data_IF_770057151900
#
_entry.id   IF_770057151900
#
_cell.length_a   1.000
_cell.length_b   1.000
_cell.length_c   1.000
_cell.angle_alpha   90.00
_cell.angle_beta   90.00
_cell.angle_gamma   90.00
#
_symmetry.space_group_name_H-M   'P 1'
#
loop_
_entity.id
_entity.type
_entity.pdbx_description
1 polymer ?
#
# COMPACT_ATOMS: atom_id res chain seq x y z
N UNK A 1 -16.86 30.51 8.79
CA UNK A 1 -16.28 29.52 8.58
C UNK A 1 -17.26 28.06 8.35
N UNK A 2 -18.10 27.35 6.76
CA UNK A 2 -18.30 26.44 7.43
C UNK A 2 -18.19 25.29 8.13
N UNK A 3 -18.33 24.51 8.82
CA UNK A 3 -17.93 23.64 9.49
C UNK A 3 -17.41 22.54 8.47
N UNK A 4 -16.05 22.07 8.99
CA UNK A 4 -15.28 21.06 8.54
C UNK A 4 -16.20 19.91 8.42
N UNK A 5 -16.61 19.23 7.06
CA UNK A 5 -17.34 18.17 7.00
C UNK A 5 -16.40 17.23 6.26
N UNK A 6 -15.90 16.13 7.01
CA UNK A 6 -15.42 15.14 7.02
C UNK A 6 -15.08 14.26 5.78
N UNK A 7 -14.75 14.18 4.78
CA UNK A 7 -14.47 13.64 4.01
C UNK A 7 -15.28 11.91 3.54
N UNK A 8 -15.95 12.06 2.51
CA UNK A 8 -16.79 10.87 1.95
C UNK A 8 -16.32 10.04 1.30
N UNK A 9 -14.80 10.20 0.89
CA UNK A 9 -14.25 9.39 -0.13
C UNK A 9 -12.72 9.76 0.11
N UNK A 10 -11.86 8.32 -0.18
CA UNK A 10 -10.30 9.07 -0.22
C UNK A 10 -9.80 7.95 -1.08
N UNK A 11 -8.65 8.50 -2.11
CA UNK A 11 -7.95 7.51 -2.73
C UNK A 11 -6.59 6.78 -2.44
N UNK A 12 -6.31 5.69 -1.70
CA UNK A 12 -5.68 5.20 -0.86
C UNK A 12 -4.49 4.43 -1.84
N UNK A 13 -3.36 5.08 -2.03
CA UNK A 13 -2.45 4.72 -2.90
C UNK A 13 -1.40 3.65 -2.22
N UNK A 14 -1.70 2.03 -2.90
CA UNK A 14 -0.36 1.04 -1.88
C UNK A 14 0.15 0.01 -2.70
N UNK A 15 1.51 -0.27 -2.13
CA UNK A 15 2.21 -1.17 -2.74
C UNK A 15 1.78 -2.58 -1.77
N UNK A 16 1.42 -3.88 -2.46
CA UNK A 16 1.79 -4.65 -1.86
C UNK A 16 3.23 -5.09 -0.99
N UNK A 17 3.97 -5.21 -1.56
CA UNK A 17 5.16 -4.95 -0.91
C UNK A 17 5.44 -4.55 0.53
N UNK A 18 4.48 -3.51 0.61
CA UNK A 18 4.78 -2.01 1.17
C UNK A 18 4.16 -2.90 3.07
N UNK A 19 5.34 -3.22 3.58
CA UNK A 19 4.42 -3.69 5.46
C UNK A 19 3.56 -2.37 6.30
N UNK A 20 4.12 -0.92 6.04
CA UNK A 20 3.73 0.06 6.56
C UNK A 20 2.31 0.42 5.66
N UNK A 21 2.17 0.73 4.46
CA UNK A 21 1.08 0.56 3.66
C UNK A 21 -0.16 -0.49 4.06
N UNK A 22 0.73 -1.75 4.07
CA UNK A 22 -0.42 -2.81 5.13
C UNK A 22 -0.75 -2.49 6.19
N UNK A 23 -0.21 -2.23 7.32
CA UNK A 23 -0.96 -1.92 8.46
C UNK A 23 -1.55 -0.74 8.55
N UNK A 24 -1.76 0.23 7.48
CA UNK A 24 -2.07 1.51 7.27
C UNK A 24 -3.56 1.47 6.50
N UNK A 25 -3.27 -0.11 6.06
CA UNK A 25 -4.87 -0.42 5.13
C UNK A 25 -5.69 -1.48 6.10
N UNK A 26 -5.23 -1.53 7.60
CA UNK A 26 -6.00 -2.76 8.20
C UNK A 26 -6.95 -1.64 8.92
N UNK A 27 -6.12 -0.33 9.30
CA UNK A 27 -6.85 1.10 9.99
C UNK A 27 -8.10 1.48 8.78
N UNK A 28 -7.42 1.81 7.75
CA UNK A 28 -8.00 2.04 6.59
C UNK A 28 -9.50 1.58 6.38
N UNK A 29 -9.80 0.36 6.77
CA UNK A 29 -10.82 -0.63 6.39
C UNK A 29 -11.70 -0.46 7.63
N UNK A 30 -11.17 -0.51 8.61
CA UNK A 30 -11.80 -0.21 10.29
C UNK A 30 -12.56 1.15 9.92
N UNK A 31 -11.49 2.43 9.76
CA UNK A 31 -12.81 3.83 9.40
C UNK A 31 -13.44 3.47 8.33
N UNK A 32 -13.12 2.90 7.21
CA UNK A 32 -14.18 2.78 6.45
C UNK A 32 -15.79 1.87 6.49
N UNK A 33 -15.47 0.69 7.29
CA UNK A 33 -16.75 0.35 7.64
C UNK A 33 -17.54 0.93 8.65
N UNK A 34 -16.91 2.02 9.63
CA UNK A 34 -17.30 2.32 10.41
C UNK A 34 -17.99 4.06 9.93
N UNK A 35 -17.64 4.61 8.93
CA UNK A 35 -17.96 5.61 8.34
C UNK A 35 -18.59 5.56 7.21
N UNK A 36 -18.89 4.49 6.35
CA UNK A 36 -19.49 4.17 5.40
C UNK A 36 -18.81 5.05 4.32
N UNK A 37 -17.16 5.18 4.31
CA UNK A 37 -16.44 5.93 3.53
C UNK A 37 -15.98 5.12 2.09
N UNK A 38 -15.93 5.98 1.00
CA UNK A 38 -15.87 5.31 -0.05
C UNK A 38 -14.17 5.33 -0.03
N UNK A 39 -13.56 4.08 -0.09
CA UNK A 39 -12.10 3.38 -0.60
C UNK A 39 -11.95 3.45 -1.66
N UNK A 40 -11.33 3.87 -2.40
CA UNK A 40 -10.40 3.88 -3.66
C UNK A 40 -8.87 3.03 -3.63
N UNK A 41 -8.72 1.85 -3.82
CA UNK A 41 -7.36 1.41 -4.02
C UNK A 41 -6.96 1.49 -5.41
N UNK A 42 -5.73 2.23 -4.96
CA UNK A 42 -4.70 2.98 -5.95
C UNK A 42 -3.62 2.14 -5.92
N UNK A 43 -2.79 2.28 -7.13
CA UNK A 43 -1.55 1.57 -7.67
C UNK A 43 -0.35 2.65 -7.44
N UNK A 44 0.44 2.19 -6.14
CA UNK A 44 1.95 2.54 -6.27
C UNK A 44 3.44 1.67 -6.36
N UNK A 45 4.31 1.69 -7.56
CA UNK A 45 5.38 0.90 -7.70
C UNK A 45 6.35 0.93 -6.58
N UNK A 46 6.57 0.20 -5.55
CA UNK A 46 8.23 0.65 -5.12
C UNK A 46 9.49 0.04 -5.64
N UNK A 47 8.74 -0.39 -6.59
CA UNK A 47 10.18 -1.21 -7.78
C UNK A 47 10.69 -0.25 -8.75
N UNK A 48 9.51 0.55 -9.12
CA UNK A 48 9.19 1.84 -9.85
C UNK A 48 10.38 2.82 -9.32
N UNK A 49 10.09 3.53 -8.00
CA UNK A 49 10.28 4.83 -7.41
C UNK A 49 11.46 4.46 -6.56
N UNK A 50 12.00 3.17 -6.20
CA UNK A 50 13.45 3.01 -5.99
C UNK A 50 14.33 2.63 -7.29
N UNK A 51 14.31 2.17 -8.46
CA UNK A 51 14.50 1.55 -9.37
C UNK A 51 16.24 2.07 -9.58
N UNK A 52 16.78 1.39 -9.82
CA UNK A 52 18.94 1.64 -9.43
C UNK A 52 18.45 1.94 -11.49
N UNK A 53 20.07 3.04 -11.15
CA UNK A 53 20.68 2.96 -12.62
C UNK A 53 20.94 2.02 -13.41
N UNK A 54 20.92 1.59 -14.63
CA UNK A 54 20.90 0.07 -15.15
C UNK A 54 20.80 -1.14 -14.85
N UNK A 55 19.00 -0.62 -14.47
CA UNK A 55 18.44 -1.85 -13.83
C UNK A 55 17.26 -1.97 -14.77
N UNK A 56 16.22 -3.24 -15.26
CA UNK A 56 14.98 -3.40 -16.05
C UNK A 56 13.84 -2.46 -14.93
N UNK A 57 13.16 -2.25 -15.63
CA UNK A 57 11.73 -1.37 -14.86
C UNK A 57 11.04 -2.35 -15.29
N UNK A 58 10.21 -2.64 -14.13
CA UNK A 58 9.14 -3.60 -13.21
C UNK A 58 8.57 -4.22 -14.55
N UNK A 59 8.02 -3.42 -15.43
CA UNK A 59 7.46 -3.80 -16.66
C UNK A 59 8.08 -4.53 -17.51
N UNK A 60 9.47 -4.15 -17.59
CA UNK A 60 10.31 -4.91 -18.42
C UNK A 60 10.74 -6.38 -18.48
N UNK A 61 10.23 -7.16 -17.18
CA UNK A 61 10.43 -8.34 -16.80
C UNK A 61 9.24 -9.27 -17.38
N UNK A 62 9.75 -10.67 -17.32
CA UNK A 62 8.82 -11.48 -17.22
C UNK A 62 7.62 -11.37 -16.13
N UNK A 63 8.36 -11.33 -15.02
CA UNK A 63 7.36 -10.87 -13.47
C UNK A 63 8.27 -11.02 -12.98
N UNK A 64 7.29 -9.64 -12.14
CA UNK A 64 8.02 -8.71 -11.17
C UNK A 64 6.95 -9.02 -9.90
N UNK A 65 8.00 -8.54 -8.39
CA UNK A 65 7.83 -8.94 -7.00
C UNK A 65 6.18 -8.20 -7.08
N UNK A 66 6.42 -6.57 -7.02
CA UNK A 66 5.55 -6.21 -6.56
C UNK A 66 4.53 -5.61 -7.92
N UNK A 67 4.93 -4.90 -8.86
CA UNK A 67 4.17 -4.68 -9.85
C UNK A 67 3.68 -6.01 -10.86
N UNK A 68 3.85 -7.23 -10.59
CA UNK A 68 2.94 -8.74 -11.24
C UNK A 68 1.86 -8.07 -10.34
N UNK A 69 1.39 -8.36 -9.05
CA UNK A 69 0.85 -8.06 -8.10
C UNK A 69 0.12 -6.86 -8.18
N UNK A 70 0.37 -5.60 -8.67
CA UNK A 70 -0.49 -4.49 -9.01
C UNK A 70 -1.03 -4.96 -10.40
N UNK A 71 -1.03 -6.09 -11.44
CA UNK A 71 -1.44 -6.13 -12.83
C UNK A 71 -2.46 -7.38 -12.28
N UNK A 72 -2.69 -7.77 -11.42
CA UNK A 72 -3.46 -8.62 -10.79
C UNK A 72 -4.62 -7.89 -10.48
N UNK A 73 -4.46 -7.04 -9.47
CA UNK A 73 -5.29 -5.89 -8.80
C UNK A 73 -6.04 -5.44 -9.85
N UNK A 74 -5.38 -5.00 -10.98
CA UNK A 74 -6.09 -4.55 -11.88
C UNK A 74 -7.27 -5.04 -12.95
N UNK A 75 -7.23 -6.07 -13.26
CA UNK A 75 -7.85 -7.20 -13.38
C UNK A 75 -9.13 -7.52 -12.19
N UNK A 76 -8.53 -7.29 -11.33
CA UNK A 76 -9.59 -7.74 -9.78
C UNK A 76 -10.33 -6.33 -9.66
N UNK A 77 -10.16 -5.10 -9.83
CA UNK A 77 -10.92 -3.93 -9.78
C UNK A 77 -11.42 -3.72 -11.00
N UNK A 78 -11.41 -4.07 -12.27
CA UNK A 78 -12.33 -4.11 -13.60
C UNK A 78 -13.54 -4.54 -13.07
N UNK A 79 -13.21 -5.77 -12.48
CA UNK A 79 -14.70 -6.71 -12.25
C UNK A 79 -15.61 -6.19 -11.08
N UNK A 80 -14.42 -6.02 -9.69
CA UNK A 80 -15.80 -5.09 -8.67
C UNK A 80 -14.12 -4.58 -7.91
N UNK A 81 -14.01 -3.26 -7.14
CA UNK A 81 -13.36 -2.55 -6.03
C UNK A 81 -13.24 -3.78 -5.32
N UNK A 82 -14.47 -4.05 -4.81
CA UNK A 82 -14.59 -5.27 -3.49
C UNK A 82 -13.12 -6.36 -3.80
N UNK A 83 -13.43 -6.75 -4.58
CA UNK A 83 -12.05 -7.98 -5.09
C UNK A 83 -11.09 -7.74 -5.13
N UNK A 84 -10.18 -6.48 -5.36
CA UNK A 84 -9.18 -5.92 -5.26
C UNK A 84 -9.03 -5.39 -3.85
N UNK A 85 -10.05 -4.87 -3.04
CA UNK A 85 -9.82 -4.71 -1.85
C UNK A 85 -9.74 -6.17 -0.21
N UNK A 86 -9.76 -7.43 -1.44
CA UNK A 86 -10.25 -8.71 -0.49
C UNK A 86 -8.85 -9.20 -1.24
N UNK A 87 -8.30 -9.03 -2.42
CA UNK A 87 -6.72 -9.44 -3.00
C UNK A 87 -5.55 -8.91 -2.18
N UNK A 88 -6.03 -7.43 -1.68
CA UNK A 88 -5.19 -6.33 -1.32
C UNK A 88 -4.88 -6.92 0.48
N UNK A 89 -6.40 -7.25 0.90
CA UNK A 89 -5.74 -7.49 2.14
C UNK A 89 -5.55 -8.74 2.43
N UNK A 90 -5.80 -9.84 1.56
CA UNK A 90 -5.24 -11.46 1.52
C UNK A 90 -3.33 -11.59 1.29
N UNK A 91 -3.57 -11.07 0.30
CA UNK A 91 -2.29 -11.31 -0.22
C UNK A 91 -1.14 -10.37 0.93
N UNK A 92 -1.57 -9.20 1.69
CA UNK A 92 -0.93 -8.46 2.19
C UNK A 92 -0.74 -9.28 3.61
N UNK A 93 -1.67 -10.05 4.15
CA UNK A 93 -1.71 -10.50 4.97
C UNK A 93 -0.92 -11.95 5.35
N UNK A 94 -0.80 -12.61 4.30
CA UNK A 94 -0.15 -13.61 3.44
C UNK A 94 1.46 -13.37 3.59
N UNK A 95 1.97 -12.00 2.76
CA UNK A 95 3.58 -11.80 3.26
C UNK A 95 4.00 -10.72 4.16
N UNK A 96 3.04 -9.91 5.17
CA UNK A 96 3.29 -9.40 5.97
C UNK A 96 2.95 -10.48 7.63
N UNK A 97 2.43 -10.93 7.58
CA UNK A 97 1.69 -11.67 8.47
C UNK A 97 2.50 -12.99 8.88
N UNK A 98 2.27 -13.80 7.52
CA UNK A 98 2.07 -15.42 7.78
C UNK A 98 3.40 -15.83 6.96
N UNK A 99 4.31 -14.48 6.38
CA UNK A 99 5.49 -14.96 5.83
C UNK A 99 5.59 -15.96 4.57
N UNK A 100 4.19 -15.88 3.65
CA UNK A 100 3.72 -16.61 2.01
C UNK A 100 4.78 -15.05 1.12
N UNK A 101 4.85 -15.98 0.11
CA UNK A 101 5.26 -15.30 -0.97
C UNK A 101 4.21 -15.04 -1.98
N UNK A 102 2.98 -14.13 -1.90
CA UNK A 102 2.39 -13.96 -2.56
C UNK A 102 2.76 -13.24 -4.20
N UNK A 103 3.71 -13.03 -4.16
CA UNK A 103 4.62 -12.77 -5.57
C UNK A 103 5.02 -14.02 -6.35
N UNK A 104 4.89 -15.30 -5.33
CA UNK A 104 5.12 -16.50 -6.60
C UNK A 104 4.06 -16.61 -7.28
N UNK A 105 3.57 -16.63 -8.42
CA UNK A 105 2.26 -16.96 -9.30
C UNK A 105 1.78 -18.24 -8.82
N UNK A 106 2.45 -19.27 -8.24
CA UNK A 106 1.54 -20.51 -8.03
C UNK A 106 0.78 -20.10 -5.83
N UNK A 107 1.31 -19.33 -5.74
CA UNK A 107 0.55 -18.61 -4.36
C UNK A 107 -0.04 -17.42 -5.07
N UNK A 108 -0.31 -16.75 -5.58
CA UNK A 108 -1.00 -15.99 -5.77
C UNK A 108 -2.36 -16.17 -6.62
N UNK A 109 -2.61 -17.45 -7.54
CA UNK A 109 -3.05 -18.47 -7.70
C UNK A 109 -4.18 -19.01 -6.41
N UNK A 110 -3.31 -19.53 -5.69
CA UNK A 110 -4.36 -20.32 -4.43
C UNK A 110 -4.94 -18.74 -3.94
N UNK A 111 -4.38 -17.61 -3.76
CA UNK A 111 -5.16 -16.81 -2.70
C UNK A 111 -6.07 -16.14 -3.44
N UNK A 112 -6.55 -16.58 -4.97
CA UNK A 112 -7.29 -15.83 -5.67
C UNK A 112 -8.45 -16.64 -5.45
N UNK A 113 -8.20 -17.80 -5.51
CA UNK A 113 -9.04 -19.09 -4.89
C UNK A 113 -10.38 -19.00 -4.07
N UNK A 114 -8.89 -18.03 -2.99
CA UNK A 114 -9.64 -18.16 -1.48
C UNK A 114 -10.71 -16.22 -1.73
N UNK A 115 -10.64 -15.80 -2.62
CA UNK A 115 -11.57 -14.80 -2.31
C UNK A 115 -12.53 -15.16 -3.59
N UNK A 116 -12.44 -16.14 -4.20
CA UNK A 116 -13.85 -16.96 -5.34
C UNK A 116 -13.33 -15.95 -6.49
N UNK A 117 -12.06 -15.64 -6.82
CA UNK A 117 -11.39 -15.26 -7.96
C UNK A 117 -11.18 -16.43 -8.64
N UNK A 118 -10.92 -16.08 -10.08
CA UNK A 118 -10.33 -17.05 -10.85
C UNK A 118 -8.60 -17.19 -11.29
N UNK A 119 -8.24 -18.19 -10.59
CA UNK A 119 -6.65 -18.17 -10.78
C UNK A 119 -5.67 -17.92 -11.98
N UNK A 120 -6.95 -17.93 -13.17
CA UNK A 120 -6.40 -17.59 -14.63
C UNK A 120 -5.99 -16.15 -14.47
N UNK A 121 -6.97 -15.35 -13.71
CA UNK A 121 -6.61 -14.27 -13.51
C UNK A 121 -4.82 -14.11 -13.97
N UNK A 122 -3.98 -14.51 -13.05
CA UNK A 122 -2.49 -14.63 -13.01
C UNK A 122 -2.19 -14.48 -14.75
N UNK A 123 -2.76 -15.15 -15.17
CA UNK A 123 -2.00 -15.25 -16.86
C UNK A 123 -2.77 -14.19 -17.62
N UNK A 124 -4.14 -13.97 -17.49
CA UNK A 124 -4.70 -12.79 -17.75
C UNK A 124 -3.91 -11.25 -17.75
N UNK A 125 -3.43 -10.90 -16.60
CA UNK A 125 -3.35 -9.95 -15.88
C UNK A 125 -1.28 -9.71 -17.06
N UNK A 126 -0.63 -11.10 -16.87
CA UNK A 126 0.25 -10.77 -17.77
C UNK A 126 0.56 -10.40 -20.04
N UNK A 127 -0.77 -10.93 -19.53
CA UNK A 127 -0.97 -10.84 -20.87
C UNK A 127 -1.61 -9.12 -21.25
N UNK A 128 -2.50 -8.60 -20.40
CA UNK A 128 -2.93 -7.73 -20.94
C UNK A 128 -1.58 -5.99 -20.62
N UNK A 129 -1.72 -5.61 -21.48
CA UNK A 129 -0.37 -4.60 -21.54
C UNK A 129 -1.13 -3.47 -21.32
N UNK A 130 -2.37 -3.45 -20.96
CA UNK A 130 -3.14 -2.38 -20.47
C UNK A 130 -2.89 -2.01 -19.06
N UNK A 131 -2.63 -2.63 -18.87
CA UNK A 131 -2.28 -3.17 -16.96
C UNK A 131 -1.21 -2.08 -16.84
N UNK A 132 0.07 -2.10 -17.09
CA UNK A 132 0.46 -0.99 -16.88
C UNK A 132 0.73 0.32 -17.05
N UNK A 133 -0.02 1.08 -18.34
CA UNK A 133 -0.74 2.43 -18.26
C UNK A 133 -1.21 2.61 -16.92
N UNK A 134 -2.44 1.80 -16.91
CA UNK A 134 -3.07 2.42 -15.42
C UNK A 134 -2.49 2.13 -14.20
N UNK A 135 -1.44 1.38 -13.62
CA UNK A 135 -0.41 1.46 -13.05
C UNK A 135 0.02 2.70 -13.05
N UNK A 136 1.02 2.93 -14.04
CA UNK A 136 1.78 4.21 -13.88
C UNK A 136 1.00 5.43 -14.02
N UNK A 137 -0.27 5.75 -14.42
CA UNK A 137 -1.03 6.64 -14.41
C UNK A 137 -0.99 6.80 -12.47
N UNK A 138 -1.27 5.95 -11.85
CA UNK A 138 -1.82 5.98 -10.72
C UNK A 138 -0.34 6.49 -9.64
N UNK A 139 0.75 6.25 -10.27
CA UNK A 139 1.92 6.10 -10.02
C UNK A 139 2.63 7.11 -10.15
N UNK A 140 2.41 7.75 -11.78
CA UNK A 140 2.81 8.97 -11.43
C UNK A 140 2.19 10.17 -10.99
N UNK A 141 1.04 9.90 -10.71
CA UNK A 141 -0.15 11.06 -9.89
C UNK A 141 0.72 10.91 -8.62
N UNK A 142 1.46 10.07 -7.73
CA UNK A 142 1.68 10.75 -6.47
C UNK A 142 3.19 11.15 -6.76
N UNK A 143 3.89 10.66 -8.03
CA UNK A 143 5.20 10.92 -8.02
C UNK A 143 5.18 12.68 -8.40
N UNK A 144 4.17 12.95 -9.34
CA UNK A 144 3.86 14.57 -9.65
C UNK A 144 3.52 15.29 -8.74
N UNK A 145 3.12 14.96 -7.50
CA UNK A 145 2.90 15.80 -6.25
C UNK A 145 3.83 15.62 -5.41
N UNK A 146 5.11 15.34 -5.67
CA UNK A 146 6.55 14.90 -5.20
C UNK A 146 6.50 13.80 -3.92
N UNK A 147 5.68 13.15 -4.16
CA UNK A 147 5.15 12.05 -3.30
C UNK A 147 6.62 10.84 -3.77
N UNK A 148 6.89 10.42 -3.08
CA UNK A 148 7.84 9.09 -2.70
C UNK A 148 7.57 7.89 -1.89
N UNK A 149 6.38 7.57 -2.03
CA UNK A 149 6.14 6.19 -1.15
C UNK A 149 4.83 6.10 -0.93
N UNK A 150 4.37 4.83 -0.31
CA UNK A 150 3.03 4.47 0.08
C UNK A 150 3.17 4.60 1.69
N UNK A 151 2.04 4.47 2.61
CA UNK A 151 0.37 4.95 2.03
C UNK A 151 0.62 6.55 1.88
N UNK A 152 -0.17 6.49 0.57
CA UNK A 152 -0.17 8.26 0.22
C UNK A 152 -1.82 8.15 -0.12
N UNK A 153 -2.24 9.33 0.40
CA UNK A 153 -3.89 9.31 0.46
C UNK A 153 -3.81 10.81 -0.14
N UNK A 154 -5.04 10.43 -1.31
CA UNK A 154 -5.85 11.90 -2.03
C UNK A 154 -7.39 12.04 -1.63
N UNK A 155 -7.53 13.27 -1.22
CA UNK A 155 -8.79 13.49 -1.03
C UNK A 155 -9.41 14.39 -2.06
N UNK A 156 -10.67 14.51 -2.32
CA UNK A 156 -11.61 15.24 -3.08
C UNK A 156 -10.95 16.67 -3.57
N UNK A 157 -10.97 17.26 -2.83
CA UNK A 157 -10.18 18.79 -3.00
C UNK A 157 -8.95 18.68 -3.36
N UNK A 158 -8.55 17.49 -3.84
CA UNK A 158 -7.05 17.35 -4.76
C UNK A 158 -5.78 17.39 -3.56
N UNK A 159 -6.00 17.61 -2.34
CA UNK A 159 -4.97 17.38 -1.17
C UNK A 159 -4.84 15.94 -0.81
N UNK A 160 -3.15 15.86 -0.89
CA UNK A 160 -2.14 14.46 -0.79
C UNK A 160 -1.36 14.56 0.48
N UNK A 161 -1.90 13.60 1.49
CA UNK A 161 -0.77 13.08 2.38
C UNK A 161 -0.05 11.81 2.14
N UNK A 162 1.19 11.73 2.65
CA UNK A 162 1.76 10.78 3.00
C UNK A 162 1.98 9.97 3.80
N UNK A 163 1.32 8.94 4.62
CA UNK A 163 1.34 8.70 5.61
C UNK A 163 -0.80 8.14 5.72
N UNK A 164 -1.24 7.84 7.19
CA UNK A 164 -0.56 7.91 8.22
C UNK A 164 0.40 6.83 8.16
N UNK A 165 2.00 6.60 8.79
CA UNK A 165 2.94 5.59 8.95
C UNK A 165 2.47 4.67 10.09
N UNK A 166 1.78 3.71 10.43
CA UNK A 166 1.84 2.72 11.69
C UNK A 166 2.15 1.61 11.66
N UNK A 167 2.91 1.35 12.78
CA UNK A 167 3.26 0.31 13.28
C UNK A 167 2.33 -0.79 13.68
N UNK A 168 1.42 -0.55 14.86
CA UNK A 168 0.65 -1.54 15.55
C UNK A 168 -0.99 -0.43 14.94
N UNK A 169 -2.05 -0.53 14.00
CA UNK A 169 -2.72 0.16 13.56
C UNK A 169 -4.10 0.15 14.56
N UNK A 170 -4.36 1.40 15.32
CA UNK A 170 -5.67 1.42 15.77
C UNK A 170 -7.51 0.82 15.61
N UNK A 171 -8.01 0.17 15.89
CA UNK A 171 -9.23 0.17 15.52
C UNK A 171 -10.32 0.86 16.76
N UNK A 172 -12.24 0.60 15.83
CA UNK A 172 -12.80 0.99 16.80
C UNK A 172 -12.66 2.53 16.94
N UNK A 173 -13.33 3.11 18.18
CA UNK A 173 -13.37 4.17 18.35
C UNK A 173 -11.81 5.12 18.32
N UNK A 174 -10.84 4.39 18.11
CA UNK A 174 -9.09 4.82 18.15
C UNK A 174 -9.03 4.85 16.72
N UNK A 175 -9.53 3.93 16.25
CA UNK A 175 -9.38 4.52 14.52
C UNK A 175 -9.58 5.27 14.11
N UNK A 176 -11.62 5.96 14.51
CA UNK A 176 -11.92 6.89 14.16
C UNK A 176 -11.47 8.65 14.94
N UNK A 177 -10.60 8.18 15.84
CA UNK A 177 -9.81 9.48 16.25
C UNK A 177 -8.57 9.56 15.73
N UNK A 178 -8.37 8.63 15.28
CA UNK A 178 -6.89 8.77 14.79
C UNK A 178 -7.97 9.44 12.74
N UNK A 179 -8.57 8.64 12.59
CA UNK A 179 -8.99 9.36 11.13
C UNK A 179 -9.28 10.64 11.17
N UNK A 180 -10.06 11.35 12.34
CA UNK A 180 -10.40 12.80 12.38
C UNK A 180 -9.08 13.54 12.46
N UNK A 181 -7.90 13.44 13.08
CA UNK A 181 -6.97 13.37 13.42
C UNK A 181 -5.69 13.98 11.90
N UNK A 182 -6.04 12.79 11.31
CA UNK A 182 -5.75 12.95 9.68
C UNK A 182 -6.04 13.70 8.90
N UNK A 183 -7.30 13.72 9.02
CA UNK A 183 -8.13 14.75 8.09
C UNK A 183 -8.42 16.16 8.55
N UNK A 184 -8.72 16.23 9.77
CA UNK A 184 -7.92 18.04 10.42
C UNK A 184 -7.28 18.60 9.71
N UNK A 185 -5.86 18.06 9.22
CA UNK A 185 -5.02 18.39 8.30
C UNK A 185 -5.30 19.19 7.21
N UNK A 186 -6.66 18.71 6.82
CA UNK A 186 -7.11 19.31 5.24
C UNK A 186 -7.52 20.62 5.38
N UNK A 187 -7.20 21.45 6.93
CA UNK A 187 -7.69 22.35 7.37
C UNK A 187 -6.81 23.39 7.73
N UNK A 188 -5.50 22.84 7.38
CA UNK A 188 -4.35 23.35 7.62
C UNK A 188 -3.45 23.34 6.10
N UNK A 189 -3.38 24.07 5.08
CA UNK A 189 -2.76 24.24 3.76
C UNK A 189 -1.42 24.80 4.16
N UNK A 190 -0.83 25.04 5.25
CA UNK A 190 0.69 25.61 5.49
C UNK A 190 1.33 24.64 6.33
N UNK A 191 0.64 23.44 6.86
CA UNK A 191 0.99 22.51 7.45
C UNK A 191 1.69 21.40 6.52
N UNK A 192 3.17 21.18 6.69
CA UNK A 192 3.79 20.56 5.68
C UNK A 192 4.63 19.29 6.27
N UNK A 193 5.07 19.19 7.33
CA UNK A 193 5.29 17.52 8.17
C UNK A 193 5.35 17.81 9.35
N UNK A 194 4.71 16.88 10.51
CA UNK A 194 4.86 16.06 11.17
C UNK A 194 5.42 14.93 11.41
N UNK A 195 6.56 14.97 12.50
CA UNK A 195 6.77 13.17 12.79
C UNK A 195 6.88 13.08 14.12
N UNK A 196 7.47 11.91 14.20
CA UNK A 196 7.76 10.98 15.82
C UNK A 196 9.25 10.44 15.20
N UNK A 197 10.05 11.09 15.67
CA UNK A 197 11.23 10.69 15.52
C UNK A 197 11.13 9.14 16.42
N UNK A 198 11.83 8.28 15.62
CA UNK A 198 12.25 6.75 16.34
C UNK A 198 13.28 6.53 16.96
N UNK A 199 12.78 5.88 18.31
CA UNK A 199 13.84 5.67 19.06
C UNK A 199 14.63 3.91 18.83
N UNK A 200 15.66 3.57 19.34
CA UNK A 200 16.17 2.28 19.23
C UNK A 200 14.71 0.97 19.56
N UNK A 201 14.21 1.69 20.73
CA UNK A 201 13.14 0.89 21.19
C UNK A 201 11.97 0.34 20.14
N UNK A 202 11.76 1.72 19.62
CA UNK A 202 10.95 1.75 17.96
C UNK A 202 11.72 0.69 17.03
N UNK A 203 13.00 0.98 16.90
CA UNK A 203 13.65 -0.17 15.55
C UNK A 203 13.26 -1.65 15.92
N UNK A 204 13.59 -1.98 17.19
CA UNK A 204 13.37 -3.34 17.48
C UNK A 204 12.08 -3.44 17.50
N UNK A 205 11.01 -2.91 18.14
CA UNK A 205 9.59 -3.48 17.98
C UNK A 205 9.15 -3.26 16.28
N UNK A 206 9.81 -2.53 15.24
CA UNK A 206 9.61 -2.61 13.75
C UNK A 206 9.77 -3.69 13.91
N UNK A 207 11.38 -4.38 13.59
CA UNK A 207 12.09 -5.52 13.13
C UNK A 207 10.96 -6.55 13.96
N UNK A 208 10.64 -6.49 14.98
CA UNK A 208 9.74 -7.52 15.54
C UNK A 208 8.52 -7.53 15.01
N UNK A 209 7.72 -6.55 14.60
CA UNK A 209 6.54 -6.51 14.17
C UNK A 209 6.62 -6.96 12.40
N UNK A 210 7.65 -7.09 11.69
CA UNK A 210 8.15 -6.80 10.00
C UNK A 210 9.15 -8.15 9.93
N UNK A 211 9.23 -8.98 11.26
CA UNK A 211 9.80 -10.45 11.01
C UNK A 211 9.58 -11.32 10.05
N UNK A 212 8.37 -11.55 9.83
CA UNK A 212 7.96 -12.73 8.83
C UNK A 212 8.03 -12.08 7.26
N UNK A 213 7.43 -11.00 6.98
CA UNK A 213 8.06 -10.36 5.55
C UNK A 213 8.86 -10.16 5.60
N UNK A 214 10.39 -10.02 6.71
CA UNK A 214 12.02 -10.01 6.28
C UNK A 214 12.67 -11.36 6.18
N UNK A 215 11.27 -12.55 6.59
CA UNK A 215 11.94 -13.44 6.27
C UNK A 215 11.65 -13.96 5.03
N UNK A 216 10.34 -13.50 4.29
CA UNK A 216 9.61 -14.10 3.45
C UNK A 216 9.91 -13.60 2.35
N UNK A 217 10.37 -12.19 1.83
CA UNK A 217 11.06 -11.23 0.91
C UNK A 217 12.12 -11.83 0.02
N UNK A 218 11.93 -11.73 -1.47
CA UNK A 218 13.21 -11.98 -2.14
C UNK A 218 13.74 -10.33 -2.32
N UNK A 219 13.78 -9.14 -1.86
CA UNK A 219 14.32 -8.26 -2.07
C UNK A 219 14.58 -7.69 -0.79
N UNK A 220 14.97 -6.17 -1.04
CA UNK A 220 15.96 -5.58 -0.21
C UNK A 220 14.84 -4.21 0.66
N UNK A 221 14.57 -3.94 1.66
CA UNK A 221 13.89 -2.22 2.09
C UNK A 221 14.86 -1.34 1.44
N UNK A 222 13.89 -0.43 0.89
CA UNK A 222 14.71 0.72 0.83
C UNK A 222 13.59 1.91 1.61
N UNK A 223 14.32 2.75 2.23
CA UNK A 223 13.87 4.21 2.79
C UNK A 223 14.58 5.26 2.27
N UNK A 224 13.73 6.04 1.57
CA UNK A 224 14.12 7.61 0.79
C UNK A 224 15.59 7.34 0.13
N UNK A 225 15.47 6.49 -0.57
CA UNK A 225 16.49 5.98 -1.47
C UNK A 225 17.82 5.24 -0.85
N UNK A 226 17.69 5.04 0.02
CA UNK A 226 18.81 4.14 0.89
C UNK A 226 18.41 2.81 1.70
N UNK A 227 19.13 1.66 1.42
CA UNK A 227 18.57 0.18 1.72
C UNK A 227 19.27 0.26 3.26
N UNK A 228 17.68 -0.49 3.58
CA UNK A 228 17.99 -0.33 5.54
C UNK A 228 17.67 -2.15 5.63
N UNK A 229 18.93 -2.52 6.50
CA UNK A 229 18.66 -3.71 6.86
C UNK A 229 18.10 -3.25 8.20
N UNK A 230 16.81 -4.22 8.63
CA UNK A 230 16.27 -4.46 10.13
C UNK A 230 17.68 -5.11 10.60
N UNK A 231 18.43 -4.51 11.20
CA UNK A 231 18.82 -5.45 11.92
C UNK A 231 18.70 -5.48 13.72
N UNK A 232 18.23 -6.68 14.49
CA UNK A 232 18.15 -6.88 15.94
C UNK A 232 18.76 -6.16 16.69
N UNK A 233 19.87 -5.88 16.50
CA UNK A 233 20.83 -5.09 17.38
C UNK A 233 21.33 -3.66 16.80
N UNK A 234 20.53 -3.11 16.12
CA UNK A 234 20.59 -1.27 15.44
C UNK A 234 19.98 -0.24 16.88
#
# INVERSE_FOLDING_TARGET
MDAYESPKEVDFHFDVMCPWAYQTSIWMRDVRDQLDLKVNWKFFSLEEINLREGKKHPWEREWSYGWSMMRIGVILRRLDMSLLDKWYALAGKALHVDGNRPHNPDVARHLLEQIGADPAIVEESINDLSTHEEIKAEHDRVVNTGGFGVPTLFFPDGQAFFGPVLLDPPTGDAALRLWNAVTAWLEFPNLYEMQRPKTASDDKAIYDTFKPYLEARDWVSINRGKVVGFEPDA
#
